data_IF_933949957577
#
_entry.id   IF_933949957577
#
_cell.length_a   1.000
_cell.length_b   1.000
_cell.length_c   1.000
_cell.angle_alpha   90.00
_cell.angle_beta   90.00
_cell.angle_gamma   90.00
#
_symmetry.space_group_name_H-M   'P 1'
#
loop_
_entity.id
_entity.type
_entity.pdbx_description
1 polymer ?
#
# COMPACT_ATOMS: atom_id res chain seq x y z
N UNK A 1 5.21 -61.32 44.67
CA UNK A 1 5.09 -60.13 43.89
C UNK A 1 3.70 -60.44 43.12
N UNK A 2 2.58 -59.99 44.00
CA UNK A 2 1.20 -60.44 43.50
C UNK A 2 0.80 -59.74 42.10
N UNK A 3 0.56 -60.87 41.28
CA UNK A 3 -0.37 -60.60 39.84
C UNK A 3 -1.00 -59.74 39.91
N UNK A 4 -1.99 -59.51 40.90
CA UNK A 4 -2.79 -58.82 40.95
C UNK A 4 -2.33 -56.93 40.72
N UNK A 5 -1.41 -56.86 42.09
CA UNK A 5 -0.29 -55.85 41.68
C UNK A 5 0.56 -55.30 40.50
N UNK A 6 0.68 -56.43 40.01
CA UNK A 6 1.49 -55.74 38.38
C UNK A 6 0.45 -55.51 37.62
N UNK A 7 -1.17 -56.17 37.71
CA UNK A 7 -1.76 -55.45 36.89
C UNK A 7 -2.51 -54.35 37.39
N UNK A 8 -2.72 -54.09 38.36
CA UNK A 8 -2.99 -52.43 38.68
C UNK A 8 -1.73 -51.75 38.08
N UNK A 9 -0.62 -51.61 38.70
CA UNK A 9 0.47 -51.08 37.88
C UNK A 9 0.56 -50.90 36.62
N UNK A 10 0.50 -51.80 35.77
CA UNK A 10 0.38 -51.60 33.84
C UNK A 10 -0.93 -50.96 34.25
N UNK A 11 -2.14 -50.85 34.25
CA UNK A 11 -3.19 -50.08 34.21
C UNK A 11 -3.28 -48.60 34.55
N UNK A 12 -2.64 -48.40 35.41
CA UNK A 12 -1.99 -46.69 36.05
C UNK A 12 -1.03 -46.62 35.22
N UNK A 13 0.20 -47.09 34.90
CA UNK A 13 0.87 -47.00 33.64
C UNK A 13 0.31 -46.62 32.14
N UNK A 14 -0.82 -47.34 31.73
CA UNK A 14 -1.06 -47.07 30.48
C UNK A 14 -2.38 -45.66 30.37
N UNK A 15 -2.83 -45.96 31.58
CA UNK A 15 -3.71 -44.27 32.19
C UNK A 15 -2.55 -43.04 32.14
N UNK A 16 -1.54 -42.93 32.86
CA UNK A 16 -0.67 -42.04 32.65
C UNK A 16 -0.06 -41.34 31.01
N UNK A 17 0.03 -42.78 30.49
CA UNK A 17 0.68 -42.76 29.36
C UNK A 17 -0.55 -42.44 28.26
N UNK A 18 -1.86 -42.81 28.50
CA UNK A 18 -2.84 -41.89 27.37
C UNK A 18 -3.06 -40.55 27.96
N UNK A 19 -3.15 -40.08 29.33
CA UNK A 19 -3.25 -38.61 29.90
C UNK A 19 -2.02 -37.93 28.60
N UNK A 20 -1.13 -38.18 29.05
CA UNK A 20 0.48 -37.87 28.60
C UNK A 20 0.01 -37.66 26.59
N UNK A 21 -0.23 -38.54 26.54
CA UNK A 21 -0.46 -38.90 25.08
C UNK A 21 -1.66 -37.15 24.68
N UNK A 22 -2.82 -37.39 25.13
CA UNK A 22 -3.49 -36.01 25.39
C UNK A 22 -3.73 -34.87 25.45
N UNK A 23 -2.45 -34.77 26.62
CA UNK A 23 -1.75 -33.58 26.95
C UNK A 23 -1.07 -32.76 25.83
N UNK A 24 -0.15 -34.22 25.16
CA UNK A 24 0.24 -33.94 23.91
C UNK A 24 -0.26 -33.20 23.11
N UNK A 25 -1.41 -34.14 22.43
CA UNK A 25 -2.42 -34.05 21.13
C UNK A 25 -3.03 -32.42 21.50
N UNK A 26 -3.73 -31.98 22.68
CA UNK A 26 -4.14 -31.05 22.99
C UNK A 26 -3.14 -29.30 22.91
N UNK A 27 -1.92 -29.90 23.88
CA UNK A 27 -1.07 -28.52 23.31
C UNK A 27 -0.32 -28.85 22.58
N UNK A 28 -0.23 -29.22 21.54
CA UNK A 28 1.01 -29.20 20.62
C UNK A 28 0.48 -29.05 19.31
N UNK A 29 -0.32 -30.39 18.73
CA UNK A 29 -1.10 -30.73 17.88
C UNK A 29 -2.69 -30.03 17.75
N UNK A 30 -3.32 -29.23 18.43
CA UNK A 30 -4.34 -28.51 18.75
C UNK A 30 -4.26 -27.09 18.90
N UNK A 31 -3.25 -27.13 20.05
CA UNK A 31 -3.20 -25.68 20.09
C UNK A 31 -3.32 -24.49 19.43
N UNK A 32 -2.73 -24.43 17.77
CA UNK A 32 -2.87 -23.54 17.61
C UNK A 32 -4.60 -23.35 16.75
N UNK A 33 -5.37 -24.47 16.39
CA UNK A 33 -7.14 -24.38 16.61
C UNK A 33 -7.78 -23.99 17.69
N UNK A 34 -7.20 -24.17 18.52
CA UNK A 34 -7.72 -23.73 20.13
C UNK A 34 -7.60 -22.26 20.27
N UNK A 35 -6.38 -21.90 20.29
CA UNK A 35 -6.26 -20.31 20.09
C UNK A 35 -6.82 -19.42 19.27
N UNK A 36 -6.63 -20.27 17.85
CA UNK A 36 -7.68 -19.08 17.53
C UNK A 36 -9.27 -19.52 17.26
N UNK A 37 -9.69 -20.56 18.64
CA UNK A 37 -11.58 -20.64 18.26
C UNK A 37 -11.89 -19.24 19.17
N UNK A 38 -12.77 -18.39 18.25
CA UNK A 38 -13.31 -16.98 18.98
C UNK A 38 -13.99 -17.27 20.60
N UNK A 39 -14.21 -18.68 20.66
CA UNK A 39 -14.93 -18.66 22.30
C UNK A 39 -14.38 -19.12 22.87
N UNK A 40 -13.02 -19.06 22.84
CA UNK A 40 -11.48 -18.97 23.49
C UNK A 40 -11.65 -17.65 24.65
N UNK A 41 -12.14 -17.41 25.48
CA UNK A 41 -12.04 -16.24 26.33
C UNK A 41 -10.52 -15.86 26.93
N UNK A 42 -10.16 -17.04 27.55
CA UNK A 42 -9.02 -16.94 27.99
C UNK A 42 -7.63 -16.42 27.03
N UNK A 43 -7.84 -16.82 25.96
CA UNK A 43 -6.85 -16.32 24.93
C UNK A 43 -7.13 -14.77 25.05
N UNK A 44 -7.99 -14.41 24.91
CA UNK A 44 -8.55 -12.60 25.12
C UNK A 44 -7.92 -12.06 25.60
N UNK A 45 -8.34 -13.09 27.03
CA UNK A 45 -7.94 -12.02 28.22
C UNK A 45 -6.68 -12.12 28.60
N UNK A 46 -5.88 -13.05 27.89
CA UNK A 46 -4.89 -13.18 28.33
C UNK A 46 -3.43 -11.64 27.04
N UNK A 47 -4.53 -11.48 25.99
CA UNK A 47 -3.93 -10.79 24.99
C UNK A 47 -4.13 -9.78 24.97
N UNK A 48 -5.44 -9.08 25.84
CA UNK A 48 -5.39 -7.59 26.68
C UNK A 48 -4.98 -7.34 28.28
N UNK A 49 -4.81 -8.34 28.49
CA UNK A 49 -3.88 -8.35 30.01
C UNK A 49 -2.46 -7.64 29.33
N UNK A 50 -1.79 -7.87 28.29
CA UNK A 50 -0.45 -7.50 28.00
C UNK A 50 -0.15 -6.26 27.33
N UNK A 51 0.26 -5.33 27.54
CA UNK A 51 0.69 -4.04 26.61
C UNK A 51 1.31 -4.25 25.63
N UNK A 52 0.24 -4.04 24.67
CA UNK A 52 0.62 -4.29 23.16
C UNK A 52 1.65 -3.01 22.62
N UNK A 53 2.74 -3.11 21.96
CA UNK A 53 4.01 -2.60 21.75
C UNK A 53 3.41 -0.81 20.68
N UNK A 54 4.46 0.22 21.14
CA UNK A 54 3.53 1.26 19.80
C UNK A 54 3.72 0.85 18.64
N UNK A 55 3.46 1.73 18.11
CA UNK A 55 3.44 2.25 16.28
C UNK A 55 3.79 3.71 16.40
N UNK A 56 5.09 3.74 15.42
CA UNK A 56 5.71 5.02 15.85
C UNK A 56 5.75 5.55 14.00
N UNK A 57 6.28 7.26 13.99
CA UNK A 57 6.26 7.58 12.94
C UNK A 57 7.30 8.75 13.03
N UNK A 58 8.86 8.96 13.09
CA UNK A 58 9.55 10.26 13.31
C UNK A 58 9.00 10.48 14.72
N UNK A 59 9.41 9.46 15.57
CA UNK A 59 9.37 9.64 16.98
C UNK A 59 7.79 10.22 17.55
N UNK A 60 6.69 10.51 16.53
CA UNK A 60 5.11 10.52 17.03
C UNK A 60 4.89 9.13 17.15
N UNK A 61 3.24 8.97 18.47
CA UNK A 61 3.27 7.71 18.96
C UNK A 61 1.20 7.90 17.50
N UNK A 62 1.49 6.61 16.97
CA UNK A 62 0.47 6.69 15.62
C UNK A 62 -0.39 5.92 16.50
N UNK A 63 0.01 4.55 17.53
CA UNK A 63 -0.97 3.45 18.24
C UNK A 63 0.16 2.98 19.46
N UNK A 64 -0.58 3.43 20.67
CA UNK A 64 0.13 2.96 21.92
C UNK A 64 -1.06 2.40 22.58
N UNK A 65 -0.83 1.59 23.97
CA UNK A 65 -1.75 1.13 25.16
C UNK A 65 -2.00 2.04 26.33
N UNK A 66 -2.97 2.12 26.36
CA UNK A 66 -3.10 2.87 27.78
C UNK A 66 -3.27 1.79 29.14
N UNK A 67 -3.35 2.18 30.06
CA UNK A 67 -3.92 1.13 31.40
C UNK A 67 -5.46 1.43 31.67
N UNK A 68 -5.98 0.48 32.19
CA UNK A 68 -7.59 0.65 32.33
C UNK A 68 -7.78 -0.56 33.60
N UNK A 69 -8.88 0.28 34.06
CA UNK A 69 -9.32 -0.78 35.63
C UNK A 69 -10.25 -1.61 35.42
N UNK A 70 -10.56 -2.10 34.32
CA UNK A 70 -11.70 -2.72 33.36
C UNK A 70 -11.19 -4.52 33.61
N UNK A 71 -11.97 -5.32 33.05
CA UNK A 71 -11.81 -6.28 32.92
C UNK A 71 -10.67 -6.82 32.00
N UNK A 72 -10.66 -6.15 31.03
CA UNK A 72 -9.32 -5.93 30.10
C UNK A 72 -8.41 -4.63 30.27
N UNK A 73 -6.98 -4.41 30.97
CA UNK A 73 -6.36 -4.08 31.37
C UNK A 73 -5.50 -3.59 30.49
N UNK A 74 -5.48 -3.45 29.17
CA UNK A 74 -5.00 -2.32 28.53
C UNK A 74 -6.13 -1.94 27.14
N UNK A 75 -6.34 -1.14 27.00
CA UNK A 75 -6.87 -0.33 25.44
C UNK A 75 -5.97 0.59 24.76
N UNK A 76 -6.33 -0.19 23.58
CA UNK A 76 -5.58 0.74 22.42
C UNK A 76 -6.43 1.82 22.23
N UNK A 77 -5.07 3.00 21.79
CA UNK A 77 -5.75 4.22 21.46
C UNK A 77 -4.37 4.74 20.04
N UNK A 78 -5.39 5.64 19.17
CA UNK A 78 -5.02 6.28 18.15
C UNK A 78 -4.75 7.78 18.19
N UNK A 79 -3.82 8.33 18.71
CA UNK A 79 -3.97 9.82 18.64
C UNK A 79 -4.57 10.83 17.79
N UNK A 80 -3.69 10.58 16.40
CA UNK A 80 -4.16 11.35 15.22
C UNK A 80 -5.24 10.21 14.28
N UNK A 81 -6.19 9.31 14.46
CA UNK A 81 -7.26 8.68 14.15
C UNK A 81 -7.48 8.80 12.87
N UNK A 82 -8.18 8.99 11.86
CA UNK A 82 -8.46 8.98 10.84
C UNK A 82 -7.62 9.54 9.97
N UNK A 83 -6.30 10.12 10.13
CA UNK A 83 -5.07 10.66 9.57
C UNK A 83 -4.09 9.27 8.89
N UNK A 84 -4.66 8.46 10.05
CA UNK A 84 -2.96 7.38 9.91
C UNK A 84 -3.93 5.75 9.83
N UNK A 85 -5.56 6.07 10.22
CA UNK A 85 -5.91 4.67 9.92
C UNK A 85 -5.39 3.98 9.12
N UNK A 86 -5.28 4.40 7.68
CA UNK A 86 -4.68 3.28 6.64
C UNK A 86 -3.16 2.99 6.41
N UNK A 87 -2.39 3.37 7.21
CA UNK A 87 -1.44 2.68 7.95
C UNK A 87 -1.58 2.11 9.16
N UNK A 88 -1.86 2.48 10.44
CA UNK A 88 -1.76 1.82 11.23
C UNK A 88 -2.80 0.51 11.54
N UNK A 89 -4.58 0.42 10.49
CA UNK A 89 -5.24 0.05 11.18
C UNK A 89 -5.84 0.09 11.83
N UNK A 90 -6.71 -0.94 12.67
CA UNK A 90 -7.34 -1.17 14.02
C UNK A 90 -6.76 -2.21 14.53
N UNK A 91 -7.00 -2.35 16.22
CA UNK A 91 -7.06 -3.29 17.00
C UNK A 91 -8.64 -3.50 17.84
N UNK A 92 -9.32 -4.95 17.23
CA UNK A 92 -10.24 -5.21 17.70
C UNK A 92 -10.66 -6.27 18.62
N UNK A 93 -11.40 -6.25 20.05
CA UNK A 93 -11.65 -7.18 20.49
C UNK A 93 -12.94 -8.54 19.91
N UNK A 94 -13.79 -7.50 18.77
CA UNK A 94 -14.45 -8.53 18.28
C UNK A 94 -14.16 -8.45 17.26
N UNK A 95 -13.46 -8.04 15.86
CA UNK A 95 -13.54 -7.55 14.60
C UNK A 95 -12.23 -8.24 14.22
N UNK A 96 -11.03 -8.40 15.24
CA UNK A 96 -9.55 -8.72 14.90
C UNK A 96 -9.09 -7.00 14.66
N UNK A 97 -7.96 -7.69 14.00
CA UNK A 97 -7.20 -6.88 13.79
C UNK A 97 -6.84 -5.90 11.78
N UNK A 98 -6.60 -4.83 11.58
CA UNK A 98 -6.20 -4.42 9.93
C UNK A 98 -4.73 -3.50 10.41
N UNK A 99 -4.74 -3.12 8.84
CA UNK A 99 -3.08 -2.18 9.01
C UNK A 99 -2.02 -3.32 9.52
N UNK A 100 -0.93 -2.32 10.26
CA UNK A 100 0.26 -3.19 11.02
C UNK A 100 -0.50 -3.66 12.07
N UNK A 101 -1.55 -3.05 12.77
CA UNK A 101 -2.16 -3.92 13.90
C UNK A 101 -1.73 -5.33 13.90
N UNK A 102 -2.59 -5.42 12.35
CA UNK A 102 -2.69 -7.04 11.85
C UNK A 102 -1.65 -7.66 11.53
N UNK A 103 -0.85 -6.61 10.23
CA UNK A 103 0.41 -7.73 9.85
C UNK A 103 1.88 -7.49 10.96
N UNK A 104 2.07 -6.85 11.92
CA UNK A 104 3.02 -6.85 12.91
C UNK A 104 2.47 -7.09 14.39
N UNK A 105 1.31 -8.40 14.19
CA UNK A 105 1.03 -8.43 15.41
C UNK A 105 1.30 -9.28 16.37
N UNK A 106 2.13 -10.40 15.87
CA UNK A 106 2.99 -11.23 17.06
C UNK A 106 4.61 -10.31 17.50
N UNK A 107 4.75 -9.35 16.86
CA UNK A 107 5.56 -8.62 17.32
C UNK A 107 4.81 -7.73 18.88
N UNK A 108 3.87 -6.77 18.12
CA UNK A 108 3.06 -6.27 19.04
C UNK A 108 2.26 -6.33 20.10
N UNK A 109 1.95 -7.88 20.08
CA UNK A 109 1.38 -9.14 21.50
C UNK A 109 2.55 -9.41 22.44
N UNK A 110 3.79 -9.07 21.95
CA UNK A 110 4.89 -10.18 22.69
C UNK A 110 4.75 -11.43 22.29
N UNK A 111 4.52 -11.88 21.19
CA UNK A 111 5.05 -13.34 20.77
C UNK A 111 5.52 -13.62 19.94
N UNK A 112 6.13 -12.59 19.36
CA UNK A 112 7.43 -12.90 18.30
C UNK A 112 8.63 -13.25 18.70
N UNK A 113 8.93 -14.77 18.39
CA UNK A 113 10.18 -15.59 18.61
C UNK A 113 11.19 -14.70 18.53
N UNK A 114 11.59 -13.69 18.05
CA UNK A 114 12.79 -12.70 18.23
C UNK A 114 12.63 -11.94 19.31
N UNK A 115 11.35 -12.07 20.16
CA UNK A 115 11.62 -12.04 21.72
C UNK A 115 11.87 -12.78 22.80
N UNK A 116 11.88 -14.09 21.92
CA UNK A 116 11.99 -15.34 23.53
C UNK A 116 13.08 -15.24 24.23
N UNK A 117 13.99 -14.47 24.32
CA UNK A 117 14.94 -14.68 25.20
C UNK A 117 14.50 -13.38 26.34
N UNK A 118 13.80 -12.31 26.17
CA UNK A 118 13.44 -11.43 27.00
C UNK A 118 12.72 -11.89 27.04
N UNK A 119 11.62 -12.94 27.09
CA UNK A 119 10.34 -13.11 27.37
C UNK A 119 10.52 -14.08 28.53
N UNK A 120 11.78 -15.14 28.64
CA UNK A 120 12.32 -15.96 29.22
C UNK A 120 12.61 -14.85 30.83
N UNK A 121 13.50 -13.76 30.31
CA UNK A 121 14.47 -12.86 31.49
C UNK A 121 13.35 -12.33 32.37
N UNK A 122 12.08 -11.80 31.50
CA UNK A 122 11.06 -11.24 32.02
C UNK A 122 10.19 -12.35 33.10
N UNK A 123 10.01 -13.20 32.78
CA UNK A 123 9.40 -14.49 33.86
C UNK A 123 10.29 -14.68 35.10
N UNK A 124 11.73 -14.54 34.60
CA UNK A 124 12.42 -14.75 35.77
C UNK A 124 12.07 -14.04 36.55
N UNK A 125 11.86 -12.54 35.98
CA UNK A 125 12.35 -11.29 37.12
C UNK A 125 11.22 -10.89 37.29
N UNK A 126 10.03 -11.42 37.27
CA UNK A 126 7.95 -10.95 37.24
C UNK A 126 7.79 -9.65 37.42
N UNK A 127 8.79 -9.87 36.12
CA UNK A 127 7.77 -8.46 34.99
C UNK A 127 6.94 -8.75 33.99
N UNK A 128 5.53 -8.16 33.59
CA UNK A 128 4.93 -8.26 33.14
C UNK A 128 5.46 -8.40 31.32
N UNK A 129 4.90 -9.20 30.40
CA UNK A 129 6.04 -8.84 29.25
C UNK A 129 5.42 -8.06 28.24
N UNK A 130 5.86 -7.48 27.42
CA UNK A 130 5.36 -6.04 26.79
C UNK A 130 5.76 -6.53 25.32
N UNK A 131 4.52 -5.95 24.52
CA UNK A 131 5.01 -6.09 22.95
C UNK A 131 6.12 -5.35 22.61
N UNK A 132 6.77 -5.60 21.19
CA UNK A 132 7.59 -4.93 20.88
C UNK A 132 7.06 -4.11 20.38
N UNK A 133 7.82 -2.45 19.26
CA UNK A 133 7.23 -1.73 18.82
C UNK A 133 8.05 -1.75 17.37
N UNK A 134 6.91 -0.89 16.29
CA UNK A 134 7.11 -0.91 15.26
C UNK A 134 7.60 0.62 14.80
N UNK A 135 8.55 1.23 14.35
CA UNK A 135 8.46 2.33 13.62
C UNK A 135 8.44 2.57 12.13
N UNK A 136 7.73 3.08 11.54
CA UNK A 136 7.34 3.53 10.50
C UNK A 136 8.36 3.99 9.99
N UNK A 137 8.02 4.20 8.11
CA UNK A 137 9.11 4.84 7.42
C UNK A 137 8.12 6.26 6.86
N UNK A 138 6.76 6.64 7.75
CA UNK A 138 5.91 7.78 7.82
C UNK A 138 6.29 9.29 7.69
N UNK A 139 6.65 9.75 7.33
CA UNK A 139 6.52 11.58 7.99
C UNK A 139 5.55 11.89 8.27
N UNK A 140 5.37 12.31 9.70
CA UNK A 140 4.46 12.98 9.66
C UNK A 140 3.45 14.06 9.33
N UNK A 141 4.96 15.00 8.89
CA UNK A 141 3.96 16.09 8.10
C UNK A 141 3.91 15.96 6.73
N UNK A 142 4.68 15.04 6.58
CA UNK A 142 3.96 14.79 4.79
C UNK A 142 2.74 13.96 4.78
N UNK A 143 2.38 13.29 5.46
CA UNK A 143 1.48 12.50 6.04
C UNK A 143 -0.36 13.58 6.22
N UNK A 144 0.43 14.59 7.23
CA UNK A 144 -0.69 15.48 7.64
C UNK A 144 -1.09 16.24 6.21
N UNK A 145 0.23 17.02 5.54
CA UNK A 145 -0.29 18.03 4.28
C UNK A 145 -1.19 17.15 3.32
N UNK A 146 -0.76 15.83 2.99
CA UNK A 146 -1.57 14.87 2.21
C UNK A 146 -2.86 14.48 2.70
N UNK A 147 -3.18 14.26 4.57
CA UNK A 147 -4.91 14.56 4.47
C UNK A 147 -5.74 15.49 4.50
N UNK A 148 -5.02 16.78 4.95
CA UNK A 148 -5.35 17.96 4.74
C UNK A 148 -5.72 18.74 3.29
N UNK A 149 -4.93 18.38 2.73
CA UNK A 149 -5.15 18.52 1.34
C UNK A 149 -6.87 17.44 0.78
N UNK A 150 -6.92 16.45 1.22
CA UNK A 150 -7.83 15.62 0.52
C UNK A 150 -8.72 15.77 1.77
N UNK A 151 -8.83 16.40 2.69
CA UNK A 151 -9.82 17.41 3.60
C UNK A 151 -10.50 18.37 2.66
N UNK A 152 -9.68 19.49 2.09
CA UNK A 152 -9.90 20.70 2.24
C UNK A 152 -10.01 21.07 0.69
N UNK A 153 -9.72 20.18 -0.51
CA UNK A 153 -9.52 20.28 -1.80
C UNK A 153 -10.53 19.82 -2.54
N UNK A 154 -11.97 19.27 -1.91
CA UNK A 154 -13.18 18.95 -2.95
C UNK A 154 -13.96 19.59 -1.50
N UNK A 155 -15.58 20.12 -2.09
CA UNK A 155 -16.22 20.40 -1.05
C UNK A 155 -16.54 18.78 -0.29
N UNK A 156 -17.01 18.91 1.04
CA UNK A 156 -16.83 17.51 1.72
C UNK A 156 -16.29 16.44 1.63
N UNK A 157 -14.57 16.60 1.62
CA UNK A 157 -13.43 15.80 1.19
C UNK A 157 -13.58 15.41 -0.17
N UNK A 158 -12.24 15.22 -0.15
CA UNK A 158 -12.03 14.35 -1.00
C UNK A 158 -12.31 12.64 -1.20
N UNK A 159 -12.77 12.11 -2.66
CA UNK A 159 -12.64 10.11 -2.30
C UNK A 159 -10.96 10.01 -2.92
N UNK A 160 -10.28 9.10 -2.86
CA UNK A 160 -9.39 8.75 -3.16
C UNK A 160 -7.94 8.77 -2.63
N UNK A 161 -6.74 8.83 -2.64
CA UNK A 161 -5.44 8.48 -1.81
C UNK A 161 -4.69 9.90 -2.11
N UNK A 162 -3.33 9.66 -1.06
CA UNK A 162 -2.02 10.17 -1.62
C UNK A 162 -1.39 9.27 -1.04
N UNK A 163 0.08 9.48 -2.10
CA UNK A 163 1.18 8.27 -1.95
C UNK A 163 2.26 9.40 -1.64
N UNK A 164 3.11 8.99 -0.86
CA UNK A 164 4.56 10.08 -1.21
C UNK A 164 5.84 8.86 -0.66
N UNK A 165 6.39 8.74 -1.67
CA UNK A 165 7.58 7.87 -1.65
C UNK A 165 9.07 9.14 -1.80
N UNK A 166 10.29 8.45 -1.03
CA UNK A 166 11.47 8.74 -1.33
C UNK A 166 12.10 7.30 -2.19
N UNK A 167 12.33 8.14 -3.48
CA UNK A 167 12.62 7.71 -4.88
C UNK A 167 14.16 6.84 -4.65
N UNK A 168 14.51 7.03 -3.81
CA UNK A 168 16.40 6.47 -3.73
C UNK A 168 16.24 5.28 -2.62
N UNK A 169 15.53 5.29 -1.93
CA UNK A 169 15.13 4.14 -0.73
C UNK A 169 14.08 3.29 -0.41
N UNK A 170 12.58 4.18 -1.37
CA UNK A 170 11.59 2.95 -1.70
C UNK A 170 10.95 3.41 -0.31
N UNK A 171 11.48 4.59 0.50
CA UNK A 171 10.42 4.85 2.05
C UNK A 171 9.12 5.25 1.27
N UNK A 172 8.00 4.47 1.78
CA UNK A 172 6.63 5.39 2.49
C UNK A 172 6.34 6.39 2.85
N UNK A 173 6.51 7.93 2.73
CA UNK A 173 6.56 9.12 3.71
C UNK A 173 5.08 9.23 4.07
N UNK A 174 4.24 8.99 2.70
CA UNK A 174 2.80 9.57 3.38
C UNK A 174 2.32 7.95 2.63
N UNK A 175 0.89 7.89 3.13
CA UNK A 175 0.01 6.69 3.23
C UNK A 175 -1.67 7.10 3.41
N UNK A 176 -1.79 8.22 2.19
CA UNK A 176 -3.64 8.35 2.88
C UNK A 176 -4.46 8.00 1.94
N UNK A 177 -5.68 7.56 2.70
CA UNK A 177 -6.95 7.13 2.13
C UNK A 177 -8.35 8.36 2.55
N UNK A 178 -9.00 8.69 1.70
CA UNK A 178 -10.13 9.60 1.86
C UNK A 178 -11.40 8.58 1.10
N UNK A 179 -12.53 9.13 1.83
CA UNK A 179 -12.73 8.81 3.17
C UNK A 179 -11.77 8.00 4.03
N UNK A 180 -11.65 8.08 5.56
CA UNK A 180 -11.07 7.07 6.36
C UNK A 180 -12.18 7.33 7.53
N UNK A 181 -11.12 6.67 8.69
CA UNK A 181 -12.32 6.00 9.67
C UNK A 181 -11.43 6.97 11.04
N UNK A 182 -12.34 6.83 12.18
CA UNK A 182 -11.60 6.68 13.29
C UNK A 182 -11.35 4.71 14.01
N UNK A 183 -9.97 4.46 14.06
CA UNK A 183 -9.94 3.22 14.81
C UNK A 183 -10.21 2.87 15.94
N UNK A 184 -10.46 4.20 16.99
CA UNK A 184 -10.37 4.20 18.45
C UNK A 184 -12.24 3.72 18.67
N UNK A 185 -12.93 3.91 17.70
CA UNK A 185 -14.56 3.38 17.97
C UNK A 185 -14.25 1.64 17.80
N UNK A 186 -13.40 1.39 16.65
CA UNK A 186 -13.54 0.01 17.04
C UNK A 186 -12.51 -0.53 18.06
N UNK A 187 -11.57 0.11 18.52
CA UNK A 187 -10.59 -0.50 19.62
C UNK A 187 -11.69 -0.16 21.53
N UNK A 188 -12.76 0.05 21.21
CA UNK A 188 -13.29 0.53 22.54
C UNK A 188 -14.01 -0.60 22.75
N UNK A 189 -13.51 -0.97 24.38
CA UNK A 189 -14.00 -1.99 25.22
C UNK A 189 -15.56 -2.34 25.78
N UNK A 190 -16.52 -0.91 25.14
CA UNK A 190 -17.84 -1.10 25.02
C UNK A 190 -18.29 -2.19 24.04
N UNK A 191 -19.11 -3.15 24.13
CA UNK A 191 -19.23 -4.04 23.23
C UNK A 191 -20.44 -3.14 22.29
N UNK A 192 -21.27 -2.66 22.77
CA UNK A 192 -22.39 -2.00 21.55
C UNK A 192 -21.98 -1.13 20.94
N UNK A 193 -21.09 0.35 21.91
CA UNK A 193 -20.91 0.75 20.98
C UNK A 193 -19.83 0.58 19.83
N UNK A 194 -18.66 -0.39 20.01
CA UNK A 194 -17.76 -0.78 18.96
C UNK A 194 -18.67 -2.01 17.38
N UNK A 195 -19.97 -2.17 18.36
CA UNK A 195 -20.86 -3.05 17.39
C UNK A 195 -21.66 -2.04 16.32
N UNK A 196 -21.82 -0.59 16.86
CA UNK A 196 -22.62 -0.14 16.13
C UNK A 196 -21.74 0.87 15.18
N UNK A 197 -20.73 1.06 15.68
CA UNK A 197 -19.51 1.69 14.98
C UNK A 197 -18.83 0.78 13.67
N UNK A 198 -19.00 -0.75 13.98
CA UNK A 198 -18.66 -1.68 13.05
C UNK A 198 -19.65 -1.52 12.01
N UNK A 199 -20.84 -1.60 12.15
CA UNK A 199 -21.77 -1.66 11.49
C UNK A 199 -21.85 -0.10 10.36
N UNK A 200 -21.91 0.96 11.08
CA UNK A 200 -21.87 2.17 10.45
C UNK A 200 -21.11 2.27 9.49
N UNK A 201 -19.62 1.96 9.48
CA UNK A 201 -18.13 2.08 9.19
C UNK A 201 -18.63 1.17 8.06
N UNK A 202 -18.80 -0.38 8.17
CA UNK A 202 -18.88 -1.59 6.75
C UNK A 202 -20.24 -1.45 6.14
N UNK A 203 -21.32 -0.11 6.21
CA UNK A 203 -22.62 -0.23 5.59
C UNK A 203 -22.52 1.07 4.59
N UNK A 204 -21.48 2.14 4.92
CA UNK A 204 -21.27 3.11 4.65
C UNK A 204 -20.80 2.96 2.73
N UNK A 205 -21.30 3.83 1.92
CA UNK A 205 -21.80 4.09 0.97
C UNK A 205 -20.16 4.26 0.34
N UNK A 206 -19.49 4.83 0.97
CA UNK A 206 -18.07 5.91 0.93
C UNK A 206 -17.01 4.73 1.60
N UNK A 207 -17.20 3.76 2.04
CA UNK A 207 -16.35 2.94 2.37
C UNK A 207 -14.95 2.97 2.93
N UNK A 208 -15.13 3.38 4.28
CA UNK A 208 -13.98 3.89 5.02
C UNK A 208 -12.85 3.43 5.47
N UNK A 209 -13.29 1.86 5.92
CA UNK A 209 -12.25 0.73 5.66
C UNK A 209 -11.56 0.53 4.89
N UNK A 210 -12.00 0.63 3.27
CA UNK A 210 -10.88 0.50 2.67
C UNK A 210 -9.68 1.65 2.51
N UNK A 211 -8.87 0.99 2.31
CA UNK A 211 -7.54 1.57 2.20
C UNK A 211 -6.89 1.77 0.36
N UNK A 212 -7.50 3.06 0.06
CA UNK A 212 -7.55 3.47 -1.44
C UNK A 212 -6.19 3.46 -1.70
N UNK A 213 -5.25 3.70 -1.12
CA UNK A 213 -3.65 3.87 -1.38
C UNK A 213 -3.46 2.47 -2.12
N UNK A 214 -3.53 1.29 -1.67
CA UNK A 214 -3.13 0.64 -2.23
C UNK A 214 -3.94 -0.47 -2.34
N UNK A 215 -5.54 -0.38 -2.27
CA UNK A 215 -6.31 -1.94 -2.22
C UNK A 215 -7.69 -1.42 -3.48
N UNK A 216 -7.83 -0.19 -3.98
CA UNK A 216 -8.23 -0.02 -5.28
C UNK A 216 -7.49 0.29 -6.22
N UNK A 217 -7.50 -0.22 -7.44
CA UNK A 217 -6.97 0.31 -8.59
C UNK A 217 -8.29 0.74 -9.70
N UNK A 218 -7.37 2.35 -10.14
CA UNK A 218 -8.11 3.11 -10.94
C UNK A 218 -7.43 3.14 -12.59
N UNK A 219 -8.45 3.61 -13.36
CA UNK A 219 -7.80 3.84 -14.74
C UNK A 219 -6.93 4.86 -14.38
N UNK A 220 -4.90 4.73 -14.74
CA UNK A 220 -4.60 6.44 -14.45
C UNK A 220 -4.73 7.02 -15.60
N UNK A 221 -5.23 7.04 -16.59
CA UNK A 221 -5.76 7.65 -18.18
C UNK A 221 -4.23 8.82 -18.03
N UNK A 222 -3.90 9.78 -18.53
CA UNK A 222 -2.94 10.53 -19.20
C UNK A 222 -1.67 10.47 -18.51
N UNK A 223 -1.68 9.84 -17.01
CA UNK A 223 -0.51 9.28 -16.57
C UNK A 223 0.25 8.38 -16.96
N UNK A 224 -0.43 7.29 -17.36
CA UNK A 224 0.10 5.99 -18.41
C UNK A 224 1.12 6.18 -19.39
N UNK A 225 0.97 7.36 -19.73
CA UNK A 225 1.54 8.27 -20.92
C UNK A 225 3.11 8.20 -20.48
N UNK A 226 3.66 8.45 -19.75
CA UNK A 226 4.89 8.08 -19.30
C UNK A 226 5.30 7.10 -19.93
N UNK A 227 4.50 5.28 -19.29
CA UNK A 227 4.98 4.71 -19.25
C UNK A 227 5.10 4.10 -20.84
N UNK A 228 4.24 4.59 -21.55
CA UNK A 228 3.93 4.50 -23.05
C UNK A 228 5.20 5.21 -23.81
N UNK A 229 5.38 6.95 -23.43
CA UNK A 229 6.70 7.64 -23.96
C UNK A 229 7.80 6.66 -23.28
N UNK A 230 8.07 5.98 -22.62
CA UNK A 230 9.45 5.22 -21.84
C UNK A 230 9.49 3.98 -22.85
N UNK A 231 8.32 3.30 -23.17
CA UNK A 231 8.31 2.79 -24.20
C UNK A 231 8.72 2.86 -25.85
N UNK A 232 8.50 3.69 -26.00
CA UNK A 232 8.77 4.45 -27.46
C UNK A 232 9.98 5.34 -27.29
N UNK A 233 10.74 5.63 -26.45
CA UNK A 233 12.29 5.62 -26.33
C UNK A 233 12.90 4.63 -26.24
N UNK A 234 12.31 3.03 -25.45
CA UNK A 234 13.22 2.09 -25.90
C UNK A 234 13.22 1.97 -27.21
N UNK A 235 12.01 1.73 -27.55
CA UNK A 235 12.26 1.63 -29.21
C UNK A 235 12.55 2.15 -29.99
N UNK A 236 13.27 3.10 -29.85
CA UNK A 236 14.24 4.14 -30.76
C UNK A 236 14.03 5.38 -31.14
N UNK A 237 12.39 5.81 -30.55
CA UNK A 237 11.84 6.79 -30.58
C UNK A 237 12.46 8.15 -30.38
N UNK A 238 12.21 9.55 -30.47
CA UNK A 238 12.87 10.79 -30.22
C UNK A 238 11.67 11.29 -29.62
N UNK A 239 12.32 12.13 -29.04
CA UNK A 239 11.31 13.48 -28.48
C UNK A 239 10.75 14.67 -29.42
N UNK A 240 11.33 14.59 -30.43
CA UNK A 240 11.06 15.51 -31.99
C UNK A 240 10.32 14.76 -32.84
N UNK A 241 9.98 13.19 -32.33
CA UNK A 241 8.93 12.30 -33.07
C UNK A 241 7.67 12.72 -33.81
N UNK A 242 7.25 13.51 -34.99
CA UNK A 242 6.17 14.05 -35.10
C UNK A 242 4.86 12.70 -35.11
N UNK A 243 4.41 13.25 -34.43
CA UNK A 243 2.86 12.87 -34.47
C UNK A 243 1.39 13.78 -34.86
N UNK A 244 0.52 13.12 -34.86
CA UNK A 244 -0.88 14.02 -35.45
C UNK A 244 -1.14 14.55 -34.38
N UNK A 245 -1.38 16.27 -34.77
CA UNK A 245 -2.17 17.06 -33.94
C UNK A 245 -3.56 17.02 -33.94
N UNK A 246 -4.14 16.10 -35.16
CA UNK A 246 -5.41 16.10 -35.00
C UNK A 246 -6.59 16.30 -33.92
N UNK A 247 -7.47 16.55 -33.88
CA UNK A 247 -8.75 16.43 -32.95
C UNK A 247 -9.27 15.18 -32.32
N UNK A 248 -9.53 14.51 -33.58
CA UNK A 248 -9.65 13.04 -32.90
C UNK A 248 -8.92 11.81 -34.04
N UNK A 249 -8.92 10.74 -33.53
CA UNK A 249 -8.01 9.70 -34.93
C UNK A 249 -9.29 8.51 -34.50
N UNK A 250 -9.75 7.86 -35.95
CA UNK A 250 -10.05 6.46 -35.58
C UNK A 250 -8.60 5.62 -35.38
N UNK A 251 -9.93 4.48 -34.17
CA UNK A 251 -9.26 3.52 -33.55
C UNK A 251 -9.26 2.23 -34.73
N UNK A 252 -8.27 2.08 -35.08
CA UNK A 252 -8.09 0.60 -36.13
C UNK A 252 -9.13 -0.43 -35.78
N UNK A 253 -9.39 -1.06 -36.59
CA UNK A 253 -10.62 -1.97 -36.84
C UNK A 253 -11.59 -2.05 -35.90
N UNK A 254 -12.35 -0.43 -36.50
CA UNK A 254 -13.09 -0.31 -35.32
C UNK A 254 -14.05 1.09 -35.76
N UNK A 255 -15.45 1.46 -35.32
CA UNK A 255 -16.15 2.27 -36.06
C UNK A 255 -16.10 3.53 -34.73
N UNK A 256 -15.68 3.42 -33.52
CA UNK A 256 -14.83 4.40 -33.10
C UNK A 256 -13.95 5.28 -33.65
N UNK A 257 -14.13 6.59 -32.91
CA UNK A 257 -12.71 7.78 -33.05
C UNK A 257 -12.74 7.94 -31.38
N UNK A 258 -11.76 8.70 -31.13
CA UNK A 258 -10.58 8.97 -29.83
C UNK A 258 -10.25 10.42 -30.04
N UNK A 259 -10.80 11.00 -29.51
CA UNK A 259 -10.77 12.92 -29.23
C UNK A 259 -9.63 13.33 -28.29
N UNK A 260 -9.05 14.49 -28.57
CA UNK A 260 -8.38 14.90 -27.52
C UNK A 260 -9.62 15.29 -26.60
N UNK A 261 -8.64 15.72 -25.04
CA UNK A 261 -10.06 16.66 -24.44
C UNK A 261 -10.26 17.70 -24.96
N UNK A 262 -11.81 18.08 -24.47
CA UNK A 262 -12.89 18.86 -25.25
C UNK A 262 -13.12 19.05 -26.66
N UNK A 263 -11.94 18.32 -27.50
CA UNK A 263 -12.56 17.67 -29.02
C UNK A 263 -11.41 18.41 -29.71
N UNK A 264 -10.78 19.47 -29.32
CA UNK A 264 -9.76 20.51 -29.86
C UNK A 264 -8.57 19.45 -30.81
N UNK A 265 -7.68 19.72 -31.12
CA UNK A 265 -6.73 19.63 -31.80
C UNK A 265 -5.42 19.91 -30.84
N UNK A 266 -4.17 19.49 -30.81
CA UNK A 266 -3.58 19.07 -29.62
C UNK A 266 -3.06 20.55 -30.09
N UNK A 267 -2.41 21.04 -31.12
CA UNK A 267 -1.75 22.21 -31.20
C UNK A 267 -2.33 23.00 -33.11
N UNK A 268 -2.41 24.55 -33.01
CA UNK A 268 -2.59 25.16 -34.35
C UNK A 268 -2.19 24.48 -36.14
N UNK A 269 -1.37 22.84 -35.85
CA UNK A 269 -0.55 22.61 -37.49
C UNK A 269 -1.22 21.28 -37.07
N UNK A 270 -0.86 20.51 -38.49
CA UNK A 270 -0.89 19.21 -38.65
C UNK A 270 -0.37 18.11 -37.92
N UNK A 271 0.81 18.56 -37.44
CA UNK A 271 1.84 17.27 -36.46
C UNK A 271 2.21 18.18 -35.82
N UNK A 272 2.59 17.09 -33.99
CA UNK A 272 3.37 17.84 -33.07
C UNK A 272 4.18 16.37 -32.44
N UNK A 273 5.25 17.36 -31.99
CA UNK A 273 6.42 16.82 -31.55
C UNK A 273 6.05 15.79 -30.32
N UNK A 274 6.56 14.78 -30.03
CA UNK A 274 6.51 13.72 -29.10
C UNK A 274 6.37 14.79 -27.60
N UNK A 275 7.34 15.88 -27.27
CA UNK A 275 8.01 16.41 -26.63
C UNK A 275 6.52 17.50 -26.60
N UNK A 276 6.07 18.23 -27.31
CA UNK A 276 5.09 18.98 -27.34
C UNK A 276 3.63 18.39 -26.64
N UNK A 277 3.14 17.05 -27.35
CA UNK A 277 1.81 16.24 -27.38
C UNK A 277 2.08 15.40 -26.05
N UNK A 278 3.76 15.51 -25.18
CA UNK A 278 3.64 14.55 -24.02
C UNK A 278 2.90 15.89 -22.94
N UNK A 279 3.42 17.39 -23.33
CA UNK A 279 3.31 18.22 -22.25
C UNK A 279 1.96 18.75 -22.53
N UNK A 280 1.15 18.89 -23.45
CA UNK A 280 -0.30 19.07 -23.75
C UNK A 280 -1.10 18.01 -23.46
N UNK A 281 -0.55 17.06 -23.26
CA UNK A 281 -1.15 15.51 -22.75
C UNK A 281 -2.17 15.07 -24.25
N UNK A 282 -1.83 15.25 -25.21
CA UNK A 282 -2.44 14.94 -26.28
C UNK A 282 -3.08 13.11 -26.66
N UNK A 283 -4.54 13.06 -26.45
CA UNK A 283 -4.95 11.91 -26.97
C UNK A 283 -4.77 11.50 -28.58
N UNK A 284 -4.81 11.90 -29.36
CA UNK A 284 -4.76 11.35 -30.58
C UNK A 284 -3.15 11.11 -30.99
N UNK A 285 -2.42 11.57 -30.52
CA UNK A 285 -0.78 11.75 -30.32
C UNK A 285 -0.31 10.57 -29.98
N UNK A 286 -0.79 10.33 -28.68
CA UNK A 286 -0.29 9.21 -27.99
C UNK A 286 -1.06 7.78 -28.41
N UNK A 287 -2.20 7.92 -28.83
CA UNK A 287 -2.92 6.68 -29.72
C UNK A 287 -1.81 6.37 -30.76
N UNK A 288 -1.37 7.44 -31.79
CA UNK A 288 -0.46 6.95 -32.47
C UNK A 288 0.90 6.77 -31.70
N UNK A 289 1.33 7.23 -31.34
CA UNK A 289 2.80 6.83 -30.82
C UNK A 289 2.32 5.31 -29.91
N UNK A 290 1.46 4.85 -29.39
CA UNK A 290 1.31 3.40 -28.60
C UNK A 290 1.07 2.01 -30.08
N UNK A 291 0.49 3.16 -31.01
CA UNK A 291 0.16 2.00 -32.45
C UNK A 291 1.80 1.68 -32.82
N UNK A 292 2.78 2.89 -33.53
CA UNK A 292 3.97 2.85 -34.16
C UNK A 292 4.89 1.93 -32.67
N UNK A 293 4.50 1.92 -31.43
CA UNK A 293 5.69 1.11 -30.38
C UNK A 293 5.43 -0.20 -30.61
N UNK A 294 3.86 -0.65 -30.77
CA UNK A 294 3.37 -1.78 -30.85
C UNK A 294 3.26 -2.56 -29.23
N UNK A 295 2.02 -3.35 -28.96
CA UNK A 295 2.26 -4.64 -27.61
C UNK A 295 3.15 -4.88 -26.88
N UNK A 296 4.13 -5.53 -27.89
CA UNK A 296 4.94 -5.91 -26.80
C UNK A 296 5.76 -5.32 -26.13
N UNK A 297 6.41 -3.65 -27.07
CA UNK A 297 7.53 -3.08 -26.90
C UNK A 297 6.22 -2.33 -25.21
N UNK A 298 5.01 -1.67 -25.59
CA UNK A 298 3.95 -1.41 -24.33
C UNK A 298 4.35 -2.07 -23.36
N UNK A 299 3.51 -3.46 -23.30
CA UNK A 299 3.50 -4.25 -21.98
C UNK A 299 5.32 -4.98 -21.53
N UNK A 300 6.17 -5.12 -22.28
CA UNK A 300 7.61 -5.15 -21.92
C UNK A 300 8.12 -3.57 -20.85
N UNK A 301 7.51 -2.63 -21.15
CA UNK A 301 7.93 -1.45 -20.59
C UNK A 301 6.72 -1.35 -19.28
N UNK A 302 5.40 -1.59 -19.21
CA UNK A 302 4.49 -1.79 -18.09
C UNK A 302 5.57 -2.72 -17.19
N UNK A 303 5.31 -3.90 -17.86
CA UNK A 303 5.66 -5.09 -16.74
C UNK A 303 7.16 -4.61 -15.73
N UNK A 304 8.22 -3.85 -16.59
CA UNK A 304 9.25 -3.32 -16.21
C UNK A 304 9.27 -2.33 -14.83
N UNK A 305 8.04 -1.97 -15.43
CA UNK A 305 7.33 -0.73 -13.95
C UNK A 305 6.32 -1.12 -13.02
N UNK A 306 6.44 -2.49 -12.59
CA UNK A 306 5.59 -3.07 -11.98
C UNK A 306 3.98 -3.46 -12.44
N UNK A 307 3.83 -3.47 -13.60
CA UNK A 307 2.51 -3.38 -13.79
C UNK A 307 2.17 -5.11 -14.33
N UNK A 308 1.29 -6.04 -14.52
CA UNK A 308 1.06 -7.60 -14.67
C UNK A 308 2.00 -8.47 -14.09
N UNK A 309 2.34 -7.62 -12.78
CA UNK A 309 3.61 -8.62 -12.15
C UNK A 309 2.86 -8.91 -10.72
N UNK A 310 3.02 -10.06 -9.80
CA UNK A 310 2.73 -9.61 -8.21
C UNK A 310 3.18 -8.34 -7.43
N UNK A 311 2.46 -7.54 -6.91
CA UNK A 311 3.04 -6.54 -6.55
C UNK A 311 4.36 -6.86 -4.99
N UNK A 312 5.11 -5.78 -4.81
CA UNK A 312 6.10 -5.62 -4.59
C UNK A 312 5.26 -6.00 -2.58
N UNK A 313 6.10 -7.14 -1.78
CA UNK A 313 5.59 -7.44 -0.06
C UNK A 313 5.90 -5.91 0.37
N UNK A 314 4.84 -5.33 1.02
CA UNK A 314 4.82 -4.21 1.68
C UNK A 314 3.65 -5.26 2.63
N UNK A 315 4.08 -4.75 4.68
CA UNK A 315 3.22 -5.71 5.23
C UNK A 315 1.76 -5.96 5.22
N UNK A 316 1.37 -4.75 4.21
CA UNK A 316 0.05 -4.47 4.15
C UNK A 316 -0.67 -5.14 2.53
N UNK A 317 -1.73 -5.55 1.98
CA UNK A 317 -1.86 -5.97 1.52
C UNK A 317 -2.06 -5.15 -0.09
N UNK A 318 -2.08 -5.03 -1.28
CA UNK A 318 -1.82 -4.32 -2.40
C UNK A 318 -2.32 -5.12 -3.29
N UNK A 319 -2.93 -4.57 -3.99
CA UNK A 319 -3.85 -4.92 -5.42
C UNK A 319 -2.75 -4.92 -6.47
N UNK A 320 -2.92 -5.84 -7.29
CA UNK A 320 -1.88 -6.26 -8.73
C UNK A 320 -2.69 -4.84 -9.97
N UNK A 321 -1.37 -3.81 -10.19
CA UNK A 321 -1.65 -3.10 -10.77
C UNK A 321 -1.76 -3.96 -12.45
N UNK A 322 -2.31 -3.64 -13.25
CA UNK A 322 -2.32 -4.42 -14.64
C UNK A 322 -2.66 -3.56 -16.04
N UNK A 323 -1.77 -3.63 -17.46
CA UNK A 323 -2.21 -3.45 -18.38
C UNK A 323 -3.75 -3.73 -19.11
N UNK A 324 -3.71 -5.38 -18.56
CA UNK A 324 -4.75 -6.17 -18.68
C UNK A 324 -4.83 -6.53 -20.48
N UNK A 325 -6.19 -6.89 -20.95
CA UNK A 325 -5.71 -7.52 -22.36
C UNK A 325 -5.64 -6.65 -23.61
N UNK A 326 -4.60 -6.86 -24.49
CA UNK A 326 -4.70 -6.14 -25.64
C UNK A 326 -5.24 -6.17 -26.59
N UNK A 327 -5.66 -7.15 -26.81
CA UNK A 327 -6.18 -8.38 -28.24
C UNK A 327 -6.08 -7.35 -30.21
N UNK A 328 -6.51 -6.70 -29.51
CA UNK A 328 -6.18 -5.34 -31.35
C UNK A 328 -5.48 -3.84 -31.11
N UNK A 329 -5.53 -3.77 -32.44
CA UNK A 329 -4.59 -2.27 -32.44
C UNK A 329 -5.58 -1.21 -31.81
N UNK A 330 -7.33 -1.51 -31.79
CA UNK A 330 -8.15 -0.72 -31.40
C UNK A 330 -7.92 -0.11 -29.62
N UNK A 331 -7.20 -1.83 -29.46
CA UNK A 331 -6.95 -1.93 -27.94
C UNK A 331 -5.58 -1.16 -27.16
N UNK A 332 -5.12 -1.31 -28.12
CA UNK A 332 -3.50 -1.10 -27.84
C UNK A 332 -3.48 0.56 -27.87
N UNK A 333 -4.24 1.07 -28.87
CA UNK A 333 -4.41 2.73 -28.78
C UNK A 333 -5.32 3.05 -27.52
N UNK A 334 -5.78 2.68 -27.24
CA UNK A 334 -6.53 2.89 -25.53
C UNK A 334 -6.04 2.91 -24.88
N UNK A 335 -5.24 1.51 -24.30
CA UNK A 335 -4.50 1.67 -23.23
C UNK A 335 -3.16 2.41 -23.40
N UNK A 336 -3.12 2.57 -24.38
CA UNK A 336 -1.44 3.43 -24.61
C UNK A 336 -1.75 5.18 -23.98
N UNK A 337 -2.96 5.54 -23.73
CA UNK A 337 -3.84 6.54 -22.71
C UNK A 337 -4.24 6.58 -21.30
N UNK A 338 -3.63 5.10 -21.08
CA UNK A 338 -4.09 4.62 -19.50
C UNK A 338 -6.00 4.32 -19.78
N UNK A 339 -6.52 4.04 -20.46
CA UNK A 339 -7.50 3.94 -20.63
C UNK A 339 -8.51 2.24 -20.82
N UNK A 340 -9.23 1.66 -21.02
CA UNK A 340 -9.74 0.49 -21.22
C UNK A 340 -9.60 -0.22 -19.77
N UNK A 341 -8.59 -1.56 -19.92
CA UNK A 341 -8.46 -1.98 -19.10
C UNK A 341 -7.27 -1.94 -17.71
N UNK A 342 -6.74 -1.10 -18.29
CA UNK A 342 -5.50 -0.10 -17.57
C UNK A 342 -5.82 0.00 -16.04
N UNK A 343 -5.10 -0.54 -14.85
CA UNK A 343 -5.67 -0.09 -14.15
C UNK A 343 -4.10 -0.16 -13.03
N UNK A 344 -4.36 0.93 -12.05
CA UNK A 344 -2.92 0.99 -11.03
C UNK A 344 -3.67 1.22 -10.19
N UNK A 345 -2.88 0.74 -9.05
CA UNK A 345 -3.23 1.48 -7.55
C UNK A 345 -2.47 3.09 -7.54
N UNK A 346 -2.83 3.90 -6.62
CA UNK A 346 -2.12 5.02 -6.34
C UNK A 346 -0.99 4.87 -5.74
N UNK A 347 -0.05 3.61 -5.40
CA UNK A 347 0.96 3.35 -5.34
C UNK A 347 2.17 3.16 -5.69
N UNK A 348 1.14 2.12 -6.82
CA UNK A 348 2.05 1.77 -8.09
C UNK A 348 2.06 3.26 -9.41
N UNK A 349 1.17 4.06 -8.80
CA UNK A 349 1.64 5.29 -9.89
C UNK A 349 2.75 6.64 -9.28
N UNK A 350 2.78 6.15 -8.23
CA UNK A 350 3.65 6.84 -7.14
C UNK A 350 5.28 6.37 -7.74
N UNK A 351 5.69 4.63 -7.81
CA UNK A 351 6.36 3.75 -7.95
C UNK A 351 6.92 4.34 -9.57
N UNK A 352 5.66 4.56 -10.43
CA UNK A 352 6.47 4.87 -11.69
C UNK A 352 7.18 6.39 -11.81
N UNK A 353 6.79 7.26 -10.74
CA UNK A 353 7.37 8.43 -10.62
C UNK A 353 8.95 8.21 -9.92
N UNK A 354 8.65 7.59 -9.40
CA UNK A 354 9.88 7.47 -7.91
C UNK A 354 10.79 6.66 -9.26
N UNK A 355 10.66 5.67 -9.70
CA UNK A 355 11.34 4.74 -10.60
C UNK A 355 12.47 5.86 -11.51
N UNK A 356 11.46 6.79 -11.99
CA UNK A 356 11.98 7.90 -13.07
C UNK A 356 12.94 8.68 -11.94
N UNK A 357 12.09 9.28 -11.22
CA UNK A 357 13.48 10.32 -10.55
C UNK A 357 14.63 9.27 -9.85
N UNK A 358 14.86 7.97 -9.59
CA UNK A 358 15.83 7.50 -9.32
C UNK A 358 16.76 7.02 -10.80
N UNK A 359 16.59 7.94 -11.56
CA UNK A 359 17.31 7.42 -12.71
C UNK A 359 16.97 6.27 -13.08
N UNK A 360 15.75 5.81 -13.41
CA UNK A 360 14.88 4.22 -13.58
C UNK A 360 15.37 3.04 -13.36
N UNK A 361 15.75 3.11 -11.91
CA UNK A 361 16.08 1.78 -10.87
C UNK A 361 14.67 1.75 -10.03
N UNK A 362 13.78 1.10 -9.90
CA UNK A 362 12.53 1.01 -9.15
C UNK A 362 13.28 0.50 -7.98
N UNK A 363 12.76 1.05 -6.72
CA UNK A 363 13.23 0.17 -5.33
C UNK A 363 12.00 -0.31 -4.83
N UNK A 364 12.24 -1.38 -4.18
CA UNK A 364 10.76 -1.90 -3.31
C UNK A 364 10.49 -0.77 -1.86
N UNK A 365 9.11 -0.40 -2.40
CA UNK A 365 8.35 -0.06 -1.27
C UNK A 365 8.64 -0.63 0.30
N UNK A 366 8.39 0.02 0.88
CA UNK A 366 8.36 -0.46 2.59
C UNK A 366 7.76 0.46 3.73
N UNK A 367 7.25 -0.09 3.97
CA UNK A 367 6.26 1.15 5.28
C UNK A 367 6.92 1.08 6.48
N UNK A 368 7.42 -0.18 7.27
CA UNK A 368 7.89 -0.54 8.37
C UNK A 368 9.68 -0.31 8.32
N UNK A 369 10.12 0.85 9.32
CA UNK A 369 11.61 1.27 9.09
C UNK A 369 12.59 0.25 9.97
N UNK A 370 12.20 0.26 11.02
CA UNK A 370 12.65 -0.75 12.16
C UNK A 370 11.18 -0.99 13.05
N UNK A 371 11.69 -2.43 13.55
CA UNK A 371 11.56 -3.16 14.41
C UNK A 371 12.37 -3.40 15.82
N UNK A 372 11.45 -3.06 17.25
CA UNK A 372 12.05 -2.37 18.39
C UNK A 372 11.32 -3.71 19.49
N UNK A 373 12.45 -3.58 20.54
CA UNK A 373 11.97 -4.54 21.68
C UNK A 373 11.33 -3.53 22.25
N UNK A 374 10.58 -4.32 23.73
CA UNK A 374 10.03 -2.85 24.56
C UNK A 374 10.65 -2.36 25.16
N UNK A 375 11.91 -2.47 25.01
CA UNK A 375 13.00 -0.95 25.71
C UNK A 375 13.84 -0.42 24.38
N UNK A 376 12.87 -0.23 23.36
CA UNK A 376 13.55 0.68 22.28
C UNK A 376 14.71 0.25 21.50
N UNK A 377 15.15 -1.40 22.04
CA UNK A 377 16.47 -2.06 21.53
C UNK A 377 16.12 -2.14 20.71
N UNK A 378 16.82 -2.05 19.36
CA UNK A 378 16.65 -2.20 17.47
C UNK A 378 16.27 -3.57 17.48
N UNK A 379 15.65 -4.58 16.98
CA UNK A 379 15.53 -5.97 16.50
C UNK A 379 15.79 -6.19 15.28
N UNK A 380 15.44 -5.53 14.14
CA UNK A 380 15.52 -5.15 12.52
C UNK A 380 16.03 -3.75 12.25
N UNK A 381 16.23 -3.58 10.74
CA UNK A 381 16.35 -2.39 10.47
C UNK A 381 15.95 -2.58 8.94
N UNK A 382 15.01 -2.51 8.04
CA UNK A 382 14.74 -2.66 6.63
C UNK A 382 15.83 -1.84 5.92
N UNK A 383 16.18 -2.65 5.25
CA UNK A 383 17.71 -1.92 4.29
C UNK A 383 16.89 -1.86 2.67
N UNK A 384 17.12 -0.78 2.24
CA UNK A 384 16.42 -0.28 0.81
C UNK A 384 17.02 -1.36 -0.10
N UNK A 385 16.13 -1.92 -0.93
CA UNK A 385 16.64 -2.80 -2.14
C UNK A 385 16.61 -2.51 -3.30
N UNK A 386 17.13 -2.24 -4.38
CA UNK A 386 16.73 -2.20 -5.57
C UNK A 386 16.32 -2.99 -6.29
N UNK A 387 15.63 -2.89 -7.52
CA UNK A 387 15.02 -3.78 -8.44
C UNK A 387 16.02 -3.74 -10.06
N UNK A 388 15.41 -4.94 -10.46
CA UNK A 388 15.64 -4.43 -12.25
C UNK A 388 15.64 -3.39 -12.69
N UNK A 389 16.45 -2.69 -13.09
CA UNK A 389 16.50 -1.45 -13.64
C UNK A 389 15.04 -1.67 -15.10
N UNK A 390 14.41 -0.58 -15.00
CA UNK A 390 13.38 -0.29 -15.80
C UNK A 390 13.45 0.44 -17.20
N UNK A 391 14.09 1.36 -16.82
CA UNK A 391 14.43 2.46 -17.92
C UNK A 391 15.84 2.27 -17.51
N UNK A 392 16.88 3.21 -19.16
CA UNK A 392 18.09 3.59 -19.01
C UNK A 392 18.07 4.65 -18.29
N UNK A 393 18.97 5.39 -17.77
CA UNK A 393 19.38 6.54 -16.93
C UNK A 393 19.34 7.93 -18.20
N UNK A 394 19.76 7.77 -19.33
CA UNK A 394 19.30 8.49 -20.50
C UNK A 394 17.47 8.82 -20.68
N UNK A 395 16.71 7.45 -20.88
CA UNK A 395 15.54 7.21 -20.90
C UNK A 395 14.84 7.92 -19.66
N UNK A 396 15.02 7.96 -18.26
CA UNK A 396 14.86 8.55 -17.27
C UNK A 396 14.88 9.91 -17.00
N UNK A 397 16.31 10.40 -17.71
CA UNK A 397 16.47 12.24 -17.49
C UNK A 397 15.61 12.17 -18.83
N UNK A 398 15.68 11.90 -19.66
CA UNK A 398 14.79 12.48 -20.73
C UNK A 398 12.85 12.71 -20.16
N UNK A 399 12.81 11.52 -19.59
CA UNK A 399 11.48 11.27 -19.28
C UNK A 399 11.23 12.67 -18.12
N UNK A 400 12.40 12.45 -17.30
CA UNK A 400 11.91 13.95 -16.48
C UNK A 400 12.17 15.31 -16.96
N UNK A 401 12.46 15.37 -18.24
CA UNK A 401 12.30 17.09 -18.67
C UNK A 401 11.73 16.74 -19.26
N UNK A 402 10.53 15.70 -20.42
CA UNK A 402 9.56 15.95 -20.75
C UNK A 402 8.60 16.30 -19.53
N UNK A 403 8.53 15.81 -18.57
CA UNK A 403 7.76 15.94 -16.95
C UNK A 403 7.66 17.28 -16.84
N UNK A 404 9.16 17.81 -16.59
CA UNK A 404 9.46 19.26 -16.26
C UNK A 404 8.36 20.14 -17.24
N UNK A 405 8.65 20.05 -18.94
CA UNK A 405 8.33 20.92 -19.64
C UNK A 405 6.49 20.78 -19.44
N UNK A 406 5.92 19.53 -19.15
CA UNK A 406 4.45 19.16 -18.88
C UNK A 406 3.49 20.29 -17.07
N UNK A 407 4.96 20.46 -16.39
CA UNK A 407 4.67 20.87 -15.30
C UNK A 407 4.43 22.50 -15.68
N UNK A 408 5.42 22.96 -16.53
CA UNK A 408 4.90 24.47 -16.70
C UNK A 408 4.22 25.18 -17.98
N UNK A 409 3.23 23.98 -18.46
CA UNK A 409 2.00 24.16 -18.63
C UNK A 409 0.53 24.24 -18.10
N UNK A 410 0.47 23.41 -17.23
CA UNK A 410 -0.19 23.43 -16.27
C UNK A 410 -0.23 24.61 -15.23
N UNK A 411 0.06 25.84 -15.46
CA UNK A 411 -0.19 27.12 -14.66
C UNK A 411 0.10 27.05 -13.77
N UNK A 412 1.19 26.12 -13.34
CA UNK A 412 2.23 26.33 -12.11
C UNK A 412 1.89 26.42 -10.69
N UNK A 413 0.47 25.91 -10.84
CA UNK A 413 -0.19 25.89 -9.46
C UNK A 413 0.37 25.47 -8.21
N UNK A 414 1.44 24.44 -8.68
CA UNK A 414 2.22 23.79 -7.49
C UNK A 414 3.80 24.41 -7.40
N UNK A 415 3.67 25.56 -8.22
CA UNK A 415 5.20 25.81 -8.01
C UNK A 415 5.98 26.49 -6.66
N UNK A 416 6.82 26.14 -6.56
CA UNK A 416 7.89 26.32 -5.06
C UNK A 416 9.19 27.41 -5.71
N UNK A 417 9.39 28.21 -4.85
CA UNK A 417 10.64 28.59 -4.81
C UNK A 417 11.92 27.95 -4.62
N UNK A 418 12.96 27.57 -5.99
CA UNK A 418 13.99 26.57 -5.47
C UNK A 418 14.15 25.29 -6.03
N UNK A 419 12.24 24.90 -6.43
CA UNK A 419 12.09 23.96 -6.55
C UNK A 419 12.03 23.47 -7.71
N UNK A 420 12.58 22.32 -8.61
CA UNK A 420 11.71 21.94 -10.10
C UNK A 420 10.40 20.59 -9.93
N UNK A 421 9.36 20.72 -10.62
CA UNK A 421 8.91 19.94 -10.39
C UNK A 421 8.45 19.54 -11.68
N UNK A 422 8.63 17.95 -12.13
CA UNK A 422 8.33 17.09 -12.73
C UNK A 422 7.03 16.48 -12.63
N UNK A 423 6.10 16.56 -13.37
CA UNK A 423 4.40 16.34 -12.85
C UNK A 423 4.04 15.58 -14.17
N UNK A 424 2.68 14.74 -14.68
CA UNK A 424 2.19 14.00 -15.32
C UNK A 424 0.71 14.44 -14.89
N UNK A 425 -0.08 15.22 -15.79
CA UNK A 425 -1.83 15.20 -14.67
C UNK A 425 -2.20 14.05 -15.95
N UNK A 426 -3.09 13.39 -14.75
CA UNK A 426 -4.39 12.46 -15.32
C UNK A 426 -5.96 12.61 -15.23
N UNK A 427 -6.74 12.31 -16.01
CA UNK A 427 -8.04 12.33 -16.60
C UNK A 427 -8.42 10.77 -16.87
N UNK A 428 -9.67 10.05 -16.08
CA UNK A 428 -9.99 8.96 -16.60
C UNK A 428 -11.43 9.02 -16.52
N UNK A 429 -12.03 8.69 -17.56
CA UNK A 429 -13.42 8.33 -17.87
C UNK A 429 -14.12 7.13 -17.36
#
# INVERSE_FOLDING_TARGET
MNASLRRISVTVMAMIVLLLFNATLTQVFRADGLRSDPRNQRVLLDEYSRQRGQITAGGQLLAYSVATDGRFRFLRVYPNAAGYAPVTGFYSLRYSSSGLERAEDPLLNGSDQRLFGRRLADFFTGRDPRGGNVDTTINPRVQQAGWDAMQQGCSGGCKGAVVALEPSTGKILALVSSPSYDPNLLASHDAEAQSQAWQRLRDDPSSPLTNRAISETYPPGSTFKVITTAAALQAGATEDEQLTAAPAIPLPDSTATLENYGGAPCIGAETVSLREAFARSCNTAFVQLGLLTGTDALRSAAQSFGLDVPPDPIPLQVAESTVGPIPDAAALGMSSIGQKDVALTPLENALVAATIANAGVPMQPYLVDSLQGPNLANISTTAPHEQRRAVSPQVAAKLTELMVGAEKLTQQKGAIPGVQIASKTGTAE
#
